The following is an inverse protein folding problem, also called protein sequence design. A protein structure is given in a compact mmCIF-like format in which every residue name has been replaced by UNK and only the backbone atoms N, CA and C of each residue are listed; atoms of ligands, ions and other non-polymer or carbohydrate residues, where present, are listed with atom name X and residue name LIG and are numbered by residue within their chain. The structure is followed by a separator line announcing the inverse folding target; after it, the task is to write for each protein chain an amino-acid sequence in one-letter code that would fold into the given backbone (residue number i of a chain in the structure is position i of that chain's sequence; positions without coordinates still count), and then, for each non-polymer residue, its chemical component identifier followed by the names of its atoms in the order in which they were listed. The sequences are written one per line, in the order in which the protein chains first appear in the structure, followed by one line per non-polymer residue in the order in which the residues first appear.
data_IF_373884774652
#
_entry.id   IF_373884774652
#
_cell.length_a   1.000
_cell.length_b   1.000
_cell.length_c   1.000
_cell.angle_alpha   90.00
_cell.angle_beta   90.00
_cell.angle_gamma   90.00
#
_symmetry.space_group_name_H-M   'P 1'
#
loop_
_entity.id
_entity.type
_entity.pdbx_description
1 polymer ?
#
# COMPACT_ATOMS: atom_id res chain seq x y z
N UNK A 1 -8.55 -42.99 -7.62
CA UNK A 1 -7.17 -42.91 -7.20
C UNK A 1 -6.87 -41.17 -6.80
N UNK A 2 -7.61 -40.26 -5.94
CA UNK A 2 -7.27 -39.21 -5.89
C UNK A 2 -6.27 -38.59 -5.52
N UNK A 3 -5.19 -38.34 -6.16
CA UNK A 3 -4.23 -37.80 -5.94
C UNK A 3 -3.66 -36.30 -6.35
N UNK A 4 -4.05 -35.36 -6.15
CA UNK A 4 -3.96 -33.79 -7.45
C UNK A 4 -2.56 -33.74 -6.23
N UNK A 5 -1.37 -33.94 -6.75
CA UNK A 5 0.21 -33.75 -6.99
C UNK A 5 0.46 -32.63 -7.20
N UNK A 6 -0.27 -31.01 -7.11
CA UNK A 6 -0.12 -29.85 -7.45
C UNK A 6 0.61 -29.34 -6.31
N UNK A 7 1.87 -30.09 -6.09
CA UNK A 7 3.18 -29.64 -5.52
C UNK A 7 3.48 -28.30 -5.95
N UNK A 8 2.88 -27.29 -5.60
CA UNK A 8 2.96 -26.07 -5.65
C UNK A 8 4.89 -25.83 -4.77
N UNK A 9 5.62 -26.76 -4.54
CA UNK A 9 6.98 -26.37 -4.30
C UNK A 9 7.95 -25.82 -4.63
N UNK A 10 7.72 -25.60 -5.89
CA UNK A 10 8.60 -24.57 -6.85
C UNK A 10 7.96 -23.01 -6.92
N UNK A 11 7.26 -22.82 -6.42
CA UNK A 11 6.54 -20.86 -5.99
C UNK A 11 8.16 -20.19 -5.22
N UNK A 12 8.66 -19.49 -5.89
CA UNK A 12 9.29 -18.37 -5.29
C UNK A 12 8.48 -17.37 -5.05
N UNK A 13 9.04 -16.12 -3.79
CA UNK A 13 8.44 -15.35 -4.07
C UNK A 13 9.61 -14.05 -3.45
N UNK A 14 9.35 -12.40 -3.42
CA UNK A 14 10.47 -11.62 -3.29
C UNK A 14 10.50 -11.25 -2.16
N UNK A 15 11.06 -11.09 -1.44
CA UNK A 15 10.91 -10.29 -0.06
C UNK A 15 10.15 -8.89 -0.49
N UNK A 16 9.22 -7.80 -0.19
CA UNK A 16 9.40 -6.62 -0.10
C UNK A 16 10.43 -5.86 0.16
N UNK A 17 11.23 -6.04 1.58
CA UNK A 17 11.72 -5.14 1.95
C UNK A 17 13.02 -5.16 1.88
N UNK A 18 13.68 -6.91 1.49
CA UNK A 18 15.24 -6.52 0.79
C UNK A 18 14.97 -7.34 -0.07
N UNK A 19 14.33 -7.84 -1.04
CA UNK A 19 14.18 -8.36 -2.85
C UNK A 19 15.40 -9.07 -2.54
N UNK A 20 15.19 -10.14 -1.34
CA UNK A 20 15.39 -11.57 -1.69
C UNK A 20 14.41 -12.16 -2.12
N UNK A 21 14.76 -13.15 -3.25
CA UNK A 21 13.51 -14.45 -3.31
C UNK A 21 13.43 -15.80 -2.41
N UNK A 22 12.71 -16.14 -1.82
CA UNK A 22 12.74 -17.52 -1.19
C UNK A 22 11.22 -17.86 -1.47
N UNK A 23 11.56 -19.56 -0.73
CA UNK A 23 10.21 -20.38 -1.04
C UNK A 23 8.89 -19.95 -0.37
N UNK A 24 8.01 -20.01 -1.77
CA UNK A 24 6.72 -19.67 -1.24
C UNK A 24 6.56 -20.81 0.05
N UNK A 25 6.23 -22.07 -0.40
CA UNK A 25 6.01 -23.74 0.32
C UNK A 25 7.03 -23.49 1.60
N UNK A 26 6.69 -23.63 2.82
CA UNK A 26 7.14 -23.87 4.51
C UNK A 26 8.18 -22.82 4.77
N UNK A 27 7.99 -21.50 4.19
CA UNK A 27 8.56 -20.54 4.43
C UNK A 27 7.45 -20.01 5.50
N UNK A 28 7.79 -19.83 6.80
CA UNK A 28 6.65 -19.09 7.78
C UNK A 28 6.72 -17.72 8.10
N UNK A 29 7.47 -16.97 7.22
CA UNK A 29 7.40 -15.12 7.59
C UNK A 29 7.43 -15.10 5.89
N UNK A 30 6.29 -15.54 5.32
CA UNK A 30 6.07 -15.18 3.80
C UNK A 30 5.39 -13.90 4.10
N UNK A 31 5.18 -12.89 2.85
CA UNK A 31 6.13 -12.65 1.70
C UNK A 31 7.59 -12.52 2.29
N UNK A 32 8.45 -12.28 3.54
CA UNK A 32 9.42 -12.06 3.82
C UNK A 32 10.38 -13.38 3.78
N UNK A 33 12.13 -13.10 3.86
CA UNK A 33 13.08 -13.96 3.58
C UNK A 33 13.20 -14.34 5.35
N UNK A 34 12.46 -13.42 6.06
CA UNK A 34 12.95 -13.59 7.72
C UNK A 34 11.99 -12.79 8.56
N UNK A 35 12.17 -13.37 10.04
CA UNK A 35 11.07 -12.63 11.13
C UNK A 35 11.92 -11.22 10.87
N UNK A 36 12.78 -10.37 10.88
CA UNK A 36 13.92 -9.66 10.95
C UNK A 36 13.04 -8.52 9.72
N UNK A 37 13.05 -8.79 8.92
CA UNK A 37 12.07 -8.14 7.04
C UNK A 37 10.84 -7.97 7.77
N UNK A 38 10.03 -8.91 8.45
CA UNK A 38 8.65 -8.61 8.58
C UNK A 38 8.76 -7.37 10.01
N UNK A 39 9.52 -7.50 10.82
CA UNK A 39 9.50 -6.22 11.99
C UNK A 39 9.61 -5.09 11.39
N UNK A 40 10.73 -4.96 10.57
CA UNK A 40 11.07 -3.91 9.81
C UNK A 40 10.11 -3.35 9.40
N UNK A 41 9.21 -4.06 8.20
CA UNK A 41 8.18 -3.86 7.37
C UNK A 41 7.05 -2.88 8.29
N UNK A 42 6.82 -3.90 9.25
CA UNK A 42 5.87 -3.63 10.59
C UNK A 42 6.21 -1.85 11.35
N UNK A 43 7.42 -1.87 11.06
CA UNK A 43 8.18 -0.62 12.11
C UNK A 43 7.79 0.68 10.81
N UNK A 44 8.02 0.35 9.43
CA UNK A 44 7.85 1.13 8.56
C UNK A 44 6.11 1.78 8.81
N UNK A 45 5.42 0.83 9.10
CA UNK A 45 3.81 1.04 8.75
C UNK A 45 3.50 2.01 10.28
N UNK A 46 4.21 1.52 11.32
CA UNK A 46 4.39 2.59 12.76
C UNK A 46 4.57 4.10 12.38
N UNK A 47 5.27 4.04 11.77
CA UNK A 47 6.25 5.29 11.47
C UNK A 47 5.68 5.89 10.54
N UNK A 48 4.62 5.31 9.56
CA UNK A 48 3.58 6.65 8.61
C UNK A 48 4.43 6.68 7.67
N UNK A 49 5.61 5.58 6.99
CA UNK A 49 6.75 5.80 6.17
C UNK A 49 6.13 5.23 4.62
N UNK A 50 5.27 4.96 4.61
CA UNK A 50 4.16 4.15 3.02
C UNK A 50 3.15 5.52 2.90
N UNK A 51 3.55 6.40 1.77
CA UNK A 51 2.54 7.30 1.72
C UNK A 51 1.93 6.88 0.34
N UNK A 52 0.66 7.03 -0.05
CA UNK A 52 0.49 6.65 -1.39
C UNK A 52 0.20 8.22 -1.68
N UNK A 53 0.96 8.29 -3.08
CA UNK A 53 0.93 9.98 -3.91
C UNK A 53 -0.37 10.30 -4.19
N UNK A 54 -1.42 11.23 -3.51
CA UNK A 54 -2.80 11.69 -3.71
C UNK A 54 -2.53 12.10 -5.33
N UNK A 55 -3.39 11.93 -5.92
CA UNK A 55 -3.97 12.83 -7.22
C UNK A 55 -3.84 14.16 -7.09
N UNK A 56 -3.34 15.16 -7.42
CA UNK A 56 -3.63 16.40 -7.23
C UNK A 56 -5.19 16.86 -7.16
N UNK A 57 -5.49 17.89 -6.19
CA UNK A 57 -6.67 18.74 -6.40
C UNK A 57 -7.19 18.82 -7.66
N UNK A 58 -8.25 18.81 -8.52
CA UNK A 58 -8.80 19.29 -9.31
C UNK A 58 -8.82 20.64 -8.87
N UNK A 59 -8.03 22.07 -9.92
CA UNK A 59 -8.02 23.08 -9.08
C UNK A 59 -9.49 23.52 -9.16
N UNK A 60 -10.17 24.53 -8.09
CA UNK A 60 -10.89 25.43 -8.03
C UNK A 60 -11.36 25.76 -9.15
N UNK A 61 -12.26 25.53 -9.62
CA UNK A 61 -13.38 26.01 -10.81
C UNK A 61 -13.57 27.35 -9.71
N UNK A 62 -13.43 28.34 -10.57
CA UNK A 62 -14.05 29.82 -9.78
C UNK A 62 -15.52 30.19 -9.97
N UNK A 63 -16.21 29.58 -9.03
CA UNK A 63 -17.63 30.12 -9.10
C UNK A 63 -17.76 31.38 -9.30
N UNK A 64 -17.75 32.11 -10.37
CA UNK A 64 -18.09 33.70 -10.62
C UNK A 64 -19.12 33.59 -10.87
N UNK A 65 -20.36 34.07 -9.34
CA UNK A 65 -21.43 34.44 -9.16
C UNK A 65 -21.38 36.20 -8.85
N UNK A 66 -21.83 36.81 -9.79
CA UNK A 66 -21.93 38.20 -9.66
C UNK A 66 -23.59 38.26 -8.99
N UNK A 67 -23.47 38.64 -7.79
CA UNK A 67 -24.46 38.94 -7.39
C UNK A 67 -24.61 40.36 -6.64
N UNK A 68 -25.06 41.59 -7.30
CA UNK A 68 -25.16 42.91 -6.76
C UNK A 68 -26.48 43.19 -5.66
N UNK A 69 -25.85 43.58 -4.97
CA UNK A 69 -26.67 44.52 -3.82
C UNK A 69 -27.75 43.93 -2.87
N UNK A 70 -28.38 44.96 -2.54
CA UNK A 70 -27.83 46.35 -1.48
C UNK A 70 -27.32 46.48 -0.14
N UNK A 71 -26.55 46.68 0.37
CA UNK A 71 -26.65 47.56 0.97
C UNK A 71 -27.30 48.01 2.95
N UNK A 72 -27.03 47.69 3.76
CA UNK A 72 -27.40 48.37 5.32
C UNK A 72 -28.48 49.39 5.28
N UNK A 73 -28.89 49.51 6.30
CA UNK A 73 -28.52 50.01 8.29
C UNK A 73 -29.60 48.71 8.50
N UNK A 74 -29.80 48.89 10.18
CA UNK A 74 -28.76 49.87 10.72
C UNK A 74 -28.41 48.39 12.45
#
# INVERSE_FOLDING_TARGET
MIILEFSNANMEVECPHCRKRVPDAGNPFRPFCSERCRLIDLGAWIKEQYVIPGEAPASPEKDADSGEGPSSPS
#
